data_IF_297537359288
#
_entry.id   IF_297537359288
#
_cell.length_a   1.000
_cell.length_b   1.000
_cell.length_c   1.000
_cell.angle_alpha   90.00
_cell.angle_beta   90.00
_cell.angle_gamma   90.00
#
_symmetry.space_group_name_H-M   'P 1'
#
loop_
_entity.id
_entity.type
_entity.pdbx_description
1 polymer ?
#
# COMPACT_ATOMS: atom_id res chain seq x y z
N UNK A 1 -11.41 -33.28 23.65
CA UNK A 1 -12.14 -31.31 24.00
C UNK A 1 -11.34 -30.73 24.69
N UNK A 2 -10.51 -30.95 25.51
CA UNK A 2 -9.18 -30.58 26.12
C UNK A 2 -8.31 -29.63 26.03
N UNK A 3 -7.86 -28.97 24.73
CA UNK A 3 -6.95 -28.69 24.64
C UNK A 3 -7.01 -26.77 23.77
N UNK A 4 -8.46 -26.56 24.51
CA UNK A 4 -8.65 -24.97 23.56
C UNK A 4 -7.24 -24.31 24.03
N UNK A 5 -7.32 -23.79 25.36
CA UNK A 5 -6.25 -23.49 25.90
C UNK A 5 -5.13 -22.92 25.55
N UNK A 6 -5.13 -24.44 24.43
CA UNK A 6 -2.85 -24.06 23.74
C UNK A 6 -3.42 -23.54 22.03
N UNK A 7 -4.70 -23.41 21.35
CA UNK A 7 -4.23 -22.70 20.07
C UNK A 7 -5.22 -21.62 19.73
N UNK A 8 -4.63 -20.73 19.42
CA UNK A 8 -5.39 -19.50 18.83
C UNK A 8 -5.21 -19.37 17.56
N UNK A 9 -6.68 -19.67 16.55
CA UNK A 9 -6.51 -19.47 15.29
C UNK A 9 -7.13 -18.16 14.72
N UNK A 10 -6.56 -17.47 13.78
CA UNK A 10 -7.07 -16.08 13.25
C UNK A 10 -7.46 -16.33 11.97
N UNK A 11 -8.56 -15.89 11.05
CA UNK A 11 -8.91 -16.27 10.00
C UNK A 11 -9.02 -14.78 9.71
N UNK A 12 -8.28 -14.27 8.81
CA UNK A 12 -8.38 -12.64 8.42
C UNK A 12 -8.86 -12.57 6.26
N UNK A 13 -9.56 -11.62 5.91
CA UNK A 13 -9.99 -11.67 4.83
C UNK A 13 -11.36 -10.50 4.49
N UNK A 14 -11.71 -10.66 3.39
CA UNK A 14 -12.90 -9.52 3.39
C UNK A 14 -14.11 -9.70 4.08
N UNK A 15 -14.97 -8.93 4.80
CA UNK A 15 -15.67 -8.83 5.70
C UNK A 15 -17.30 -10.01 5.48
N UNK A 16 -16.95 -9.94 4.32
CA UNK A 16 -18.67 -10.69 2.94
C UNK A 16 -17.79 -12.69 3.14
N UNK A 17 -16.45 -12.35 2.84
CA UNK A 17 -15.96 -13.67 3.23
C UNK A 17 -16.20 -14.33 4.25
N UNK A 18 -15.45 -13.37 5.19
CA UNK A 18 -15.59 -14.30 6.22
C UNK A 18 -17.24 -14.22 6.72
N UNK A 19 -18.19 -14.02 6.19
CA UNK A 19 -19.42 -13.83 6.88
C UNK A 19 -19.60 -14.89 6.28
N UNK A 20 -19.65 -15.15 4.84
CA UNK A 20 -19.97 -16.28 3.97
C UNK A 20 -19.72 -17.66 4.57
N UNK A 21 -17.95 -17.75 5.18
CA UNK A 21 -17.35 -18.76 5.44
C UNK A 21 -17.95 -19.13 6.96
N UNK A 22 -18.10 -18.12 7.85
CA UNK A 22 -18.48 -18.26 9.12
C UNK A 22 -19.95 -18.90 8.80
N UNK A 23 -21.12 -18.60 8.04
CA UNK A 23 -22.53 -19.48 7.45
C UNK A 23 -22.35 -20.92 6.92
N UNK A 24 -21.31 -21.36 7.28
CA UNK A 24 -21.31 -22.75 6.77
C UNK A 24 -21.95 -23.53 7.84
N UNK A 25 -21.63 -23.17 9.32
CA UNK A 25 -22.24 -24.03 10.19
C UNK A 25 -22.14 -23.15 11.24
N UNK A 26 -23.40 -23.11 12.08
CA UNK A 26 -23.55 -22.37 13.71
C UNK A 26 -22.34 -22.56 14.54
N UNK A 27 -21.36 -23.50 14.18
CA UNK A 27 -20.37 -24.32 15.04
C UNK A 27 -19.69 -23.21 14.65
N UNK A 28 -18.97 -23.18 13.74
CA UNK A 28 -18.02 -22.13 12.94
C UNK A 28 -18.34 -21.11 13.70
N UNK A 29 -19.39 -20.20 13.55
CA UNK A 29 -19.64 -18.71 14.01
C UNK A 29 -19.51 -18.68 15.36
N UNK A 30 -20.18 -19.36 16.29
CA UNK A 30 -19.83 -19.88 17.80
C UNK A 30 -18.40 -20.16 18.36
N UNK A 31 -17.18 -20.40 17.38
CA UNK A 31 -15.94 -19.94 17.72
C UNK A 31 -15.17 -19.03 17.18
N UNK A 32 -15.88 -18.33 16.28
CA UNK A 32 -15.32 -16.99 16.24
C UNK A 32 -15.70 -15.73 16.93
N UNK A 33 -16.35 -15.91 18.31
CA UNK A 33 -17.11 -14.38 19.15
C UNK A 33 -16.22 -13.42 18.46
N UNK A 34 -15.14 -12.48 18.69
CA UNK A 34 -14.27 -11.90 18.40
C UNK A 34 -14.04 -11.58 17.16
N UNK A 35 -14.43 -10.61 16.87
CA UNK A 35 -14.41 -9.80 15.77
C UNK A 35 -13.77 -8.41 16.10
N UNK A 36 -12.80 -8.19 15.19
CA UNK A 36 -11.58 -6.96 14.86
C UNK A 36 -11.99 -6.32 13.21
N UNK A 37 -12.71 -5.24 13.23
CA UNK A 37 -12.19 -4.99 11.70
C UNK A 37 -11.75 -3.85 11.14
N UNK A 38 -10.91 -3.72 10.09
CA UNK A 38 -9.95 -3.03 9.95
C UNK A 38 -10.55 -2.07 8.82
N UNK A 39 -10.20 -0.80 9.53
CA UNK A 39 -11.21 0.03 7.88
C UNK A 39 -9.99 0.84 7.40
N UNK A 40 -10.62 1.51 6.25
CA UNK A 40 -9.44 1.53 4.93
C UNK A 40 -8.42 2.67 5.74
N UNK A 41 -7.26 2.87 4.82
CA UNK A 41 -6.61 3.86 5.49
C UNK A 41 -6.87 5.04 4.80
N UNK A 42 -6.50 6.43 4.91
CA UNK A 42 -6.76 7.70 4.85
C UNK A 42 -6.03 8.11 3.93
N UNK A 43 -5.88 8.80 2.34
CA UNK A 43 -4.86 9.24 1.82
C UNK A 43 -3.49 9.72 2.71
N UNK A 44 -3.80 10.29 3.91
CA UNK A 44 -2.03 10.37 4.85
C UNK A 44 -2.15 9.09 5.02
N UNK A 45 -3.02 8.96 5.77
CA UNK A 45 -2.29 7.20 6.27
C UNK A 45 -1.67 6.78 5.44
N UNK A 46 -1.95 6.60 3.86
CA UNK A 46 -1.23 5.83 2.97
C UNK A 46 0.34 6.55 2.97
N UNK A 47 0.15 8.12 2.39
CA UNK A 47 1.69 8.62 2.70
C UNK A 47 2.60 8.38 3.97
N UNK A 48 2.12 7.94 5.36
CA UNK A 48 2.58 7.34 6.46
C UNK A 48 3.15 6.19 5.91
N UNK A 49 2.71 5.57 5.69
CA UNK A 49 2.46 4.08 5.42
C UNK A 49 3.68 4.21 4.93
N UNK A 50 3.57 4.86 3.59
CA UNK A 50 5.00 4.91 2.01
C UNK A 50 6.38 5.44 3.04
N UNK A 51 6.40 6.26 3.75
CA UNK A 51 7.13 6.96 4.63
C UNK A 51 7.68 5.55 5.79
N UNK A 52 7.05 5.03 5.93
CA UNK A 52 7.52 3.92 7.15
C UNK A 52 7.81 2.83 6.57
N UNK A 53 7.24 2.74 5.23
CA UNK A 53 8.25 1.74 4.11
C UNK A 53 9.43 2.30 2.99
N UNK A 54 9.37 3.42 3.29
CA UNK A 54 10.97 3.76 2.46
C UNK A 54 11.84 3.70 3.41
N UNK A 55 11.47 4.58 4.84
CA UNK A 55 12.36 4.39 5.82
C UNK A 55 12.82 2.89 6.27
N UNK A 56 12.13 1.81 6.24
CA UNK A 56 12.56 0.37 6.74
C UNK A 56 13.15 0.19 5.37
N UNK A 57 13.84 0.44 4.29
CA UNK A 57 14.46 0.15 3.35
C UNK A 57 15.58 1.09 2.71
N UNK A 58 15.90 1.40 4.23
CA UNK A 58 16.84 2.83 3.78
C UNK A 58 17.09 4.17 2.78
N UNK A 59 15.81 4.64 2.21
CA UNK A 59 15.03 5.08 1.18
C UNK A 59 14.76 6.12 1.96
N UNK A 60 14.26 7.52 0.94
CA UNK A 60 13.20 8.47 2.11
C UNK A 60 12.13 8.78 0.65
N UNK A 61 11.45 9.74 0.88
CA UNK A 61 10.61 10.57 0.25
C UNK A 61 10.62 11.86 0.35
N UNK A 62 10.94 12.32 -0.66
CA UNK A 62 11.21 14.26 -0.68
C UNK A 62 9.90 14.55 -0.25
N UNK A 63 9.62 16.19 -0.05
CA UNK A 63 8.10 16.36 0.04
C UNK A 63 7.44 16.60 -0.63
N UNK A 64 7.99 16.80 -2.34
CA UNK A 64 7.11 16.46 -3.44
C UNK A 64 6.65 15.18 -3.60
N UNK A 65 7.17 14.02 -3.92
CA UNK A 65 7.12 12.65 -4.29
C UNK A 65 5.82 12.33 -2.79
N UNK A 66 6.30 12.80 -1.56
CA UNK A 66 5.07 12.44 -0.47
C UNK A 66 3.55 12.95 -1.07
N UNK A 67 3.99 14.54 -1.61
CA UNK A 67 2.69 15.29 -1.91
C UNK A 67 1.88 14.50 -3.11
N UNK A 68 2.55 14.20 -3.85
CA UNK A 68 2.11 12.72 -5.13
C UNK A 68 1.60 11.73 -4.47
N UNK A 69 2.28 11.15 -3.67
CA UNK A 69 1.87 10.14 -3.01
C UNK A 69 0.19 10.36 -2.33
N UNK A 70 0.18 11.06 -1.68
CA UNK A 70 -1.40 11.86 -0.92
C UNK A 70 -2.24 12.36 -2.52
N UNK A 71 -2.02 12.70 -3.47
CA UNK A 71 -2.50 13.73 -4.53
C UNK A 71 -3.50 12.10 -5.22
N UNK A 72 -2.61 11.09 -5.59
CA UNK A 72 -2.70 9.96 -6.04
C UNK A 72 -3.92 9.12 -5.11
N UNK A 73 -3.66 8.77 -3.64
CA UNK A 73 -4.33 7.93 -2.94
C UNK A 73 -5.72 8.74 -2.68
N UNK A 74 -6.00 10.19 -2.67
CA UNK A 74 -7.05 10.97 -2.82
C UNK A 74 -7.63 10.68 -3.83
N UNK A 75 -7.06 10.44 -5.20
CA UNK A 75 -8.09 10.48 -6.20
C UNK A 75 -8.47 9.11 -6.47
N UNK A 76 -7.74 7.90 -5.86
CA UNK A 76 -8.17 6.87 -5.69
C UNK A 76 -9.39 6.66 -4.80
N UNK A 77 -9.11 7.53 -3.45
CA UNK A 77 -10.78 7.60 -2.57
C UNK A 77 -11.99 8.22 -3.17
N UNK A 78 -12.16 9.13 -3.72
CA UNK A 78 -12.74 9.60 -4.41
C UNK A 78 -12.95 8.86 -5.84
N UNK A 79 -12.68 7.79 -6.14
CA UNK A 79 -12.98 7.13 -7.53
C UNK A 79 -13.82 5.84 -7.00
N UNK A 80 -14.54 5.23 -8.10
CA UNK A 80 -14.98 3.83 -7.18
C UNK A 80 -15.01 3.21 -8.77
N UNK A 81 -14.68 1.84 -8.08
CA UNK A 81 -14.17 0.47 -9.34
C UNK A 81 -14.91 -1.16 -8.28
N UNK A 82 -15.84 -1.24 -9.35
CA UNK A 82 -16.55 -2.57 -8.62
C UNK A 82 -17.00 -2.61 -7.56
N UNK A 83 -17.95 -0.91 -7.11
CA UNK A 83 -18.48 -1.13 -6.62
C UNK A 83 -17.93 -0.39 -4.94
N UNK A 84 -17.14 -0.58 -4.96
CA UNK A 84 -15.73 0.22 -3.55
C UNK A 84 -14.55 1.34 -4.06
N UNK A 85 -14.30 1.87 -2.98
CA UNK A 85 -13.42 2.79 -3.41
C UNK A 85 -12.07 2.49 -4.27
N UNK A 86 -11.64 3.11 -5.55
CA UNK A 86 -10.36 2.42 -6.21
C UNK A 86 -9.26 2.46 -4.94
N UNK A 87 -9.00 2.96 -4.13
CA UNK A 87 -8.09 2.88 -3.19
C UNK A 87 -7.89 1.14 -2.61
N UNK A 88 -9.46 0.69 -1.96
CA UNK A 88 -9.19 -0.45 -1.61
C UNK A 88 -8.86 -1.33 -3.05
N UNK A 89 -9.91 -0.95 -3.57
CA UNK A 89 -9.70 -2.43 -4.69
C UNK A 89 -7.74 -2.15 -5.35
N UNK A 90 -7.28 -1.23 -4.96
CA UNK A 90 -5.95 -1.55 -4.97
C UNK A 90 -5.44 -1.84 -3.52
N UNK A 91 -5.61 -1.76 -2.95
CA UNK A 91 -5.11 -2.86 -1.50
C UNK A 91 -4.87 -2.36 -0.51
N UNK A 92 -4.81 -0.42 -0.49
CA UNK A 92 -4.46 0.36 0.73
C UNK A 92 -3.41 0.23 1.05
N UNK A 93 -2.52 -0.20 2.01
CA UNK A 93 -0.89 -0.46 2.21
C UNK A 93 -0.24 -0.84 1.35
N UNK A 94 -0.94 -2.21 0.82
CA UNK A 94 -0.03 -2.71 -0.78
C UNK A 94 -0.07 -1.45 -1.63
N UNK A 95 -0.69 -0.21 -1.84
CA UNK A 95 -0.43 0.22 -2.93
C UNK A 95 0.50 1.33 -2.45
N UNK A 96 0.60 1.78 -0.87
CA UNK A 96 1.69 2.42 -0.98
C UNK A 96 2.74 1.72 -0.97
N UNK A 97 3.01 0.50 -0.89
CA UNK A 97 4.20 -0.52 -0.86
C UNK A 97 4.73 -0.93 -2.13
N UNK A 98 3.32 -0.65 -3.04
CA UNK A 98 3.73 -0.74 -4.36
C UNK A 98 3.95 0.40 -5.10
N UNK A 99 4.09 1.56 -4.48
CA UNK A 99 4.68 3.33 -5.34
C UNK A 99 6.19 3.42 -4.74
N UNK A 100 6.34 2.76 -3.42
CA UNK A 100 8.02 2.83 -2.63
C UNK A 100 8.45 1.66 -3.50
N UNK A 101 7.76 0.77 -4.03
CA UNK A 101 9.24 -0.19 -4.66
C UNK A 101 9.37 0.24 -6.50
N UNK A 102 8.08 0.88 -7.12
CA UNK A 102 8.41 1.08 -8.27
C UNK A 102 8.79 2.69 -7.77
N UNK A 103 9.24 3.64 -7.40
CA UNK A 103 9.77 4.63 -6.61
C UNK A 103 11.41 4.65 -6.76
N UNK A 104 11.84 3.45 -5.97
CA UNK A 104 13.22 3.04 -5.51
C UNK A 104 13.68 2.38 -6.92
N UNK A 105 12.53 1.53 -7.65
CA UNK A 105 13.21 1.26 -9.14
C UNK A 105 13.69 2.30 -10.06
N UNK A 106 12.79 3.60 -10.22
CA UNK A 106 12.78 4.46 -10.32
C UNK A 106 14.11 5.09 -10.71
N UNK A 107 14.31 5.57 -9.14
CA UNK A 107 15.38 6.48 -8.52
C UNK A 107 16.82 5.96 -8.88
N UNK A 108 16.86 4.47 -8.70
CA UNK A 108 18.38 3.66 -9.20
C UNK A 108 18.01 3.43 -11.17
N UNK A 109 17.39 3.52 -11.52
CA UNK A 109 17.50 3.34 -13.45
C UNK A 109 18.02 4.88 -12.87
N UNK A 110 17.55 6.16 -12.35
CA UNK A 110 18.14 7.53 -12.83
C UNK A 110 19.42 7.49 -12.31
N UNK A 111 19.91 7.40 -11.03
CA UNK A 111 21.30 7.20 -10.60
C UNK A 111 22.15 6.57 -11.57
N UNK A 112 21.96 5.26 -11.54
CA UNK A 112 22.73 4.36 -12.81
C UNK A 112 22.83 5.20 -14.06
N UNK A 113 22.25 6.29 -14.43
CA UNK A 113 22.18 7.33 -15.46
C UNK A 113 23.06 8.47 -15.66
N UNK A 114 23.24 8.70 -14.19
CA UNK A 114 23.97 9.87 -14.12
C UNK A 114 25.15 9.77 -14.07
N UNK A 115 25.42 10.53 -14.71
CA UNK A 115 27.42 11.21 -15.06
C UNK A 115 28.09 11.52 -13.56
N UNK A 116 27.41 11.83 -12.43
CA UNK A 116 27.47 12.71 -11.47
C UNK A 116 27.61 11.83 -10.32
N UNK A 117 28.03 10.67 -10.12
CA UNK A 117 27.90 9.43 -9.15
C UNK A 117 28.42 10.33 -7.75
N UNK A 118 29.63 10.26 -8.34
CA UNK A 118 30.79 10.78 -7.64
C UNK A 118 30.81 11.92 -6.38
N UNK A 119 29.35 12.80 -7.25
CA UNK A 119 29.14 14.07 -6.08
C UNK A 119 28.00 14.10 -5.34
N UNK A 120 27.51 12.84 -5.62
CA UNK A 120 25.74 12.56 -4.62
C UNK A 120 26.32 12.50 -3.19
N UNK A 121 25.40 12.59 -2.32
CA UNK A 121 25.90 12.49 -1.15
C UNK A 121 24.87 11.44 -0.32
N UNK A 122 24.74 10.66 0.45
CA UNK A 122 24.27 9.43 0.87
C UNK A 122 22.60 9.23 1.23
N UNK A 123 22.16 11.16 1.50
CA UNK A 123 20.59 11.48 1.44
C UNK A 123 20.61 11.32 0.02
N UNK A 124 20.94 12.08 -0.72
CA UNK A 124 20.38 12.54 -2.13
C UNK A 124 20.65 10.82 -3.18
N UNK A 125 21.44 9.62 -2.49
CA UNK A 125 21.59 8.55 -2.97
C UNK A 125 19.81 7.62 -2.28
N UNK A 126 19.71 8.02 -1.47
CA UNK A 126 18.52 7.45 -0.61
C UNK A 126 17.41 8.26 -0.89
N UNK A 127 17.29 9.30 -1.83
CA UNK A 127 15.63 9.79 -1.86
C UNK A 127 15.33 9.76 -3.04
N UNK A 128 14.22 9.17 -2.93
CA UNK A 128 13.15 9.13 -4.00
C UNK A 128 12.81 11.01 -4.09
N UNK A 129 12.68 10.88 -5.61
CA UNK A 129 12.65 12.29 -5.83
C UNK A 129 10.50 12.69 -6.87
N UNK A 130 10.42 14.00 -6.72
CA UNK A 130 8.99 13.90 -7.16
C UNK A 130 8.77 13.09 -8.55
N UNK A 131 10.02 13.18 -9.21
CA UNK A 131 10.06 12.54 -10.63
C UNK A 131 9.75 11.53 -11.12
N UNK A 132 10.64 10.73 -10.17
CA UNK A 132 11.02 9.01 -9.46
C UNK A 132 9.45 8.72 -9.30
N UNK A 133 8.67 9.73 -8.34
CA UNK A 133 7.30 9.34 -8.09
C UNK A 133 6.34 9.35 -9.04
N UNK A 134 6.05 10.52 -9.50
CA UNK A 134 5.22 10.73 -10.94
C UNK A 134 5.48 9.35 -11.77
N UNK A 135 7.03 8.97 -12.00
CA UNK A 135 7.10 7.83 -13.09
C UNK A 135 6.49 6.47 -12.45
N UNK A 136 7.07 6.30 -10.67
CA UNK A 136 6.15 4.91 -10.39
C UNK A 136 4.41 5.11 -10.36
N UNK A 137 4.11 6.29 -10.09
CA UNK A 137 2.73 6.20 -9.99
C UNK A 137 1.93 5.76 -11.46
N UNK A 138 2.65 6.46 -12.62
CA UNK A 138 1.98 5.92 -13.98
C UNK A 138 2.37 4.57 -14.24
N UNK A 139 3.27 3.86 -13.61
CA UNK A 139 3.50 2.69 -14.25
C UNK A 139 2.71 1.46 -12.93
N UNK A 140 2.43 2.39 -11.66
CA UNK A 140 1.15 1.37 -10.83
C UNK A 140 0.09 1.32 -11.24
N UNK A 141 -0.28 2.56 -11.74
CA UNK A 141 -1.75 2.85 -12.34
C UNK A 141 -1.89 2.07 -13.56
N UNK A 142 -0.76 2.02 -14.62
CA UNK A 142 -0.71 1.42 -15.90
C UNK A 142 -1.09 -0.12 -15.38
N UNK A 143 -0.33 -0.86 -14.46
CA UNK A 143 0.01 -2.18 -13.87
C UNK A 143 -1.86 -2.61 -13.66
N UNK A 144 -2.17 -1.87 -13.04
CA UNK A 144 -3.54 -1.36 -12.47
C UNK A 144 -5.09 -1.52 -13.21
N UNK A 145 -4.69 -1.24 -14.61
CA UNK A 145 -5.61 -0.01 -15.41
C UNK A 145 -6.43 0.52 -14.96
N UNK A 146 -5.56 1.49 -13.32
CA UNK A 146 -6.47 2.35 -12.75
C UNK A 146 -6.39 3.80 -14.46
N UNK A 147 -6.13 3.75 -15.88
CA UNK A 147 -6.15 5.30 -16.62
C UNK A 147 -7.36 5.23 -16.70
N UNK A 148 -7.54 6.55 -16.25
CA UNK A 148 -8.19 7.14 -16.63
C UNK A 148 -9.37 7.33 -17.26
N UNK A 149 -10.79 7.66 -17.58
CA UNK A 149 -11.43 8.04 -18.18
C UNK A 149 -11.82 9.41 -17.80
#
# INVERSE_FOLDING_TARGET
ENDRDRLVVIIAGYSNDIDRLLETNDGLRSRFSTRIEFDAYSPEEIVDIARVLAAGNDSSLSDEAAKLVLEAATLLTQSTSSGKPALDVAGNGRYARQLVEAGEQTRDMRLARSLDFDNLDVEQLSEISGEDMTAAIASVHGRMNISGR
#
